data_IF_172322823841
#
_entry.id   IF_172322823841
#
_cell.length_a   1.000
_cell.length_b   1.000
_cell.length_c   1.000
_cell.angle_alpha   90.00
_cell.angle_beta   90.00
_cell.angle_gamma   90.00
#
_symmetry.space_group_name_H-M   'P 1'
#
loop_
_entity.id
_entity.type
_entity.pdbx_description
1 polymer ?
#
# COMPACT_ATOMS: atom_id res chain seq x y z
N UNK A 1 -25.92 -37.62 -34.13
CA UNK A 1 -25.02 -37.25 -32.81
C UNK A 1 -24.19 -37.02 -32.72
N UNK A 2 -23.90 -35.61 -32.16
CA UNK A 2 -22.44 -35.00 -32.67
C UNK A 2 -21.98 -35.10 -31.66
N UNK A 3 -20.36 -35.80 -31.59
CA UNK A 3 -19.52 -35.64 -30.60
C UNK A 3 -18.92 -34.29 -30.35
N UNK A 4 -18.57 -34.25 -28.91
CA UNK A 4 -17.87 -32.66 -28.55
C UNK A 4 -16.82 -32.75 -28.96
N UNK A 5 -15.64 -31.96 -29.86
CA UNK A 5 -14.81 -31.59 -30.02
C UNK A 5 -14.15 -30.91 -28.25
N UNK A 6 -13.14 -31.95 -28.20
CA UNK A 6 -12.31 -31.61 -27.10
C UNK A 6 -11.44 -30.51 -26.84
N UNK A 7 -11.58 -29.87 -26.47
CA UNK A 7 -10.31 -28.01 -26.49
C UNK A 7 -9.50 -29.05 -25.54
N UNK A 8 -7.88 -28.32 -26.43
CA UNK A 8 -6.83 -28.32 -25.92
C UNK A 8 -6.70 -27.52 -24.65
N UNK A 9 -6.02 -28.44 -24.02
CA UNK A 9 -5.36 -27.89 -22.29
C UNK A 9 -4.41 -26.50 -22.77
N UNK A 10 -3.75 -25.97 -23.84
CA UNK A 10 -3.08 -25.03 -23.96
C UNK A 10 -3.90 -24.23 -24.41
N UNK A 11 -5.35 -24.36 -25.14
CA UNK A 11 -6.19 -23.44 -25.18
C UNK A 11 -6.83 -22.77 -24.03
N UNK A 12 -7.65 -23.63 -23.11
CA UNK A 12 -7.80 -22.99 -21.79
C UNK A 12 -6.26 -21.90 -20.52
N UNK A 13 -5.37 -22.72 -21.11
CA UNK A 13 -4.16 -21.26 -20.83
C UNK A 13 -4.36 -19.95 -21.42
N UNK A 14 -4.76 -20.16 -22.38
CA UNK A 14 -4.53 -19.01 -23.16
C UNK A 14 -5.67 -17.46 -23.21
N UNK A 15 -6.73 -18.00 -22.69
CA UNK A 15 -7.57 -16.80 -21.91
C UNK A 15 -7.08 -16.22 -20.64
N UNK A 16 -6.56 -14.68 -20.70
CA UNK A 16 -6.60 -14.06 -19.61
C UNK A 16 -7.82 -14.27 -18.89
N UNK A 17 -7.72 -14.87 -17.90
CA UNK A 17 -9.10 -14.41 -16.98
C UNK A 17 -9.08 -13.15 -16.47
N UNK A 18 -9.60 -12.71 -16.66
CA UNK A 18 -10.33 -11.23 -16.13
C UNK A 18 -10.54 -11.67 -14.93
N UNK A 19 -9.32 -11.23 -13.82
CA UNK A 19 -9.28 -11.04 -12.58
C UNK A 19 -10.30 -10.34 -11.90
N UNK A 20 -10.94 -11.34 -10.92
CA UNK A 20 -12.45 -10.71 -10.17
C UNK A 20 -11.81 -9.52 -9.34
N UNK A 21 -12.64 -8.50 -9.33
CA UNK A 21 -12.12 -7.88 -8.30
C UNK A 21 -11.99 -7.89 -6.71
N UNK A 22 -10.61 -7.67 -6.00
CA UNK A 22 -10.53 -7.95 -5.21
C UNK A 22 -11.18 -7.42 -3.97
N UNK A 23 -12.03 -8.41 -3.37
CA UNK A 23 -13.06 -7.80 -2.38
C UNK A 23 -12.77 -8.25 -1.21
N UNK A 24 -11.93 -8.46 -0.33
CA UNK A 24 -11.56 -9.05 1.11
C UNK A 24 -10.24 -9.15 0.96
N UNK A 25 -9.28 -8.75 2.26
CA UNK A 25 -8.03 -8.89 2.68
C UNK A 25 -8.41 -9.71 3.93
N UNK A 26 -7.60 -11.08 3.77
CA UNK A 26 -7.67 -12.03 4.80
C UNK A 26 -6.50 -12.16 5.50
N UNK A 27 -6.40 -11.62 6.89
CA UNK A 27 -4.96 -11.36 7.48
C UNK A 27 -5.29 -12.89 8.81
N UNK A 28 -3.97 -13.32 8.68
CA UNK A 28 -3.30 -14.04 9.84
C UNK A 28 -3.02 -13.65 11.18
N UNK A 29 -3.73 -13.87 11.90
CA UNK A 29 -3.25 -12.98 13.46
C UNK A 29 -2.10 -12.51 13.98
N UNK A 30 -1.35 -13.98 13.42
CA UNK A 30 0.31 -13.91 13.25
C UNK A 30 0.73 -12.55 13.22
N UNK A 31 0.42 -12.08 11.59
CA UNK A 31 0.66 -10.95 10.99
C UNK A 31 0.57 -9.79 11.51
N UNK A 32 -0.57 -9.64 12.42
CA UNK A 32 -1.17 -8.36 13.19
C UNK A 32 -0.41 -8.14 14.50
N UNK A 33 -0.09 -9.00 15.15
CA UNK A 33 0.93 -9.30 16.16
C UNK A 33 2.56 -8.51 15.92
N UNK A 34 2.81 -9.40 14.81
CA UNK A 34 4.35 -8.98 14.65
C UNK A 34 3.92 -7.36 14.08
N UNK A 35 3.14 -6.56 13.47
CA UNK A 35 3.08 -4.99 13.18
C UNK A 35 2.86 -4.23 14.57
N UNK A 36 2.06 -5.27 15.38
CA UNK A 36 1.75 -4.38 16.58
C UNK A 36 2.52 -4.32 17.36
N UNK A 37 3.89 -5.10 17.44
CA UNK A 37 5.13 -5.41 17.84
C UNK A 37 6.14 -4.61 17.68
N UNK A 38 5.98 -4.53 16.02
CA UNK A 38 7.25 -3.64 15.47
C UNK A 38 6.61 -2.25 15.83
N UNK A 39 5.38 -1.72 15.96
CA UNK A 39 5.06 -0.10 15.79
C UNK A 39 5.44 0.38 17.61
N UNK A 40 5.21 -1.02 18.42
CA UNK A 40 5.44 -1.15 19.78
C UNK A 40 6.92 -0.67 20.33
N UNK A 41 7.46 -1.88 19.51
CA UNK A 41 9.42 -1.26 19.81
C UNK A 41 10.24 0.05 19.19
N UNK A 42 9.85 0.33 18.45
CA UNK A 42 10.23 1.36 17.46
C UNK A 42 9.58 2.87 17.98
N UNK A 43 8.31 2.93 18.99
CA UNK A 43 7.84 4.18 19.06
C UNK A 43 8.67 5.24 19.48
N UNK A 44 8.63 6.46 18.82
CA UNK A 44 7.57 7.49 18.26
C UNK A 44 8.01 7.14 17.01
N UNK A 45 9.04 6.83 16.80
CA UNK A 45 9.46 6.53 14.89
C UNK A 45 8.54 5.78 14.11
N UNK A 46 8.36 6.32 12.71
CA UNK A 46 7.36 5.47 11.74
C UNK A 46 8.04 4.23 11.51
N UNK A 47 7.18 2.94 10.97
CA UNK A 47 7.86 1.92 11.28
C UNK A 47 6.83 1.22 9.50
N UNK A 48 7.79 0.85 9.03
CA UNK A 48 7.14 -0.12 7.21
C UNK A 48 7.80 -1.42 7.55
N UNK A 49 7.56 -2.55 6.57
CA UNK A 49 7.55 -3.63 6.48
C UNK A 49 7.03 -4.23 5.28
N UNK A 50 7.30 -5.58 4.83
CA UNK A 50 6.51 -6.21 3.32
C UNK A 50 5.86 -6.97 4.39
N UNK A 51 4.79 -7.07 3.39
CA UNK A 51 3.34 -8.18 3.10
C UNK A 51 3.95 -9.52 2.53
N UNK A 52 3.57 -10.67 2.59
CA UNK A 52 4.07 -11.64 2.03
C UNK A 52 2.35 -12.28 2.01
N UNK A 53 2.03 -13.56 0.92
CA UNK A 53 1.22 -13.80 0.86
C UNK A 53 0.51 -14.60 -0.35
N UNK A 54 -1.05 -14.70 -0.58
CA UNK A 54 -1.33 -15.29 -1.51
C UNK A 54 -2.09 -14.77 -2.02
N UNK A 55 -2.35 -14.62 -3.69
CA UNK A 55 -4.16 -14.13 -4.03
C UNK A 55 -4.72 -15.25 -4.61
N UNK A 56 -5.62 -15.38 -3.88
CA UNK A 56 -6.87 -16.18 -4.03
C UNK A 56 -8.13 -16.12 -4.19
N UNK A 57 -8.52 -15.88 -5.83
CA UNK A 57 -9.82 -15.43 -6.57
C UNK A 57 -10.36 -14.38 -6.24
N UNK A 58 -10.99 -13.57 -4.77
CA UNK A 58 -11.23 -12.23 -4.90
C UNK A 58 -10.94 -11.96 -3.76
N UNK A 59 -10.37 -12.59 -2.49
CA UNK A 59 -9.55 -13.18 -1.19
C UNK A 59 -7.95 -12.98 -1.65
N UNK A 60 -7.66 -11.85 -1.09
CA UNK A 60 -5.90 -11.74 -0.43
C UNK A 60 -5.90 -12.03 0.97
N UNK A 61 -5.19 -13.11 0.70
CA UNK A 61 -4.71 -14.04 1.99
C UNK A 61 -3.16 -13.44 2.36
N UNK A 62 -3.02 -12.85 3.39
CA UNK A 62 -1.77 -12.42 4.08
C UNK A 62 -1.70 -13.25 4.78
N UNK A 63 -0.43 -13.83 4.94
CA UNK A 63 -0.20 -15.32 5.64
C UNK A 63 1.28 -14.42 6.76
N UNK A 64 2.17 -13.75 5.94
CA UNK A 64 3.42 -13.46 7.04
C UNK A 64 3.71 -11.79 6.45
N UNK A 65 4.64 -11.27 7.71
CA UNK A 65 5.24 -10.37 7.41
C UNK A 65 6.66 -10.15 8.10
N UNK A 66 7.22 -9.61 7.69
CA UNK A 66 8.79 -9.28 8.04
C UNK A 66 8.94 -7.35 8.11
N UNK A 67 9.58 -6.59 9.14
CA UNK A 67 9.98 -5.47 8.87
C UNK A 67 11.05 -5.33 8.18
N UNK A 68 10.56 -3.92 7.48
CA UNK A 68 12.17 -3.03 7.44
C UNK A 68 12.93 -2.45 8.05
N UNK A 69 14.20 -2.25 8.17
CA UNK A 69 15.08 -2.01 8.95
C UNK A 69 14.96 -0.69 9.35
N UNK A 70 14.99 0.13 10.34
CA UNK A 70 14.82 1.45 10.35
C UNK A 70 16.56 1.99 10.01
N UNK A 71 16.60 2.52 9.24
CA UNK A 71 18.02 3.19 8.80
C UNK A 71 18.15 4.87 8.77
N UNK A 72 19.03 4.84 9.71
CA UNK A 72 19.42 6.11 10.22
C UNK A 72 20.22 7.36 8.95
N UNK A 73 20.00 8.11 8.58
CA UNK A 73 19.89 9.15 7.30
C UNK A 73 21.18 9.16 6.58
N UNK A 74 22.30 8.21 7.24
CA UNK A 74 23.46 8.64 6.52
C UNK A 74 24.56 7.19 6.03
N UNK A 75 24.08 6.24 6.19
CA UNK A 75 24.27 4.92 4.89
C UNK A 75 23.72 4.74 3.49
N UNK A 76 24.66 4.41 2.80
CA UNK A 76 24.51 3.69 1.43
C UNK A 76 23.36 3.37 0.95
N UNK A 77 22.23 4.23 0.04
CA UNK A 77 21.43 4.34 0.08
C UNK A 77 20.24 3.45 -0.56
N UNK A 78 20.87 2.46 -1.15
CA UNK A 78 19.79 1.59 -1.87
C UNK A 78 19.94 0.16 -1.55
N UNK A 79 21.33 0.06 -1.90
CA UNK A 79 21.74 -1.56 -2.37
C UNK A 79 21.24 -2.35 -1.14
N UNK A 80 21.65 -1.95 0.15
CA UNK A 80 21.52 -3.02 1.25
C UNK A 80 19.94 -3.15 1.33
N UNK A 81 19.14 -2.35 0.67
CA UNK A 81 17.48 -2.57 1.19
C UNK A 81 17.22 -4.03 0.79
N UNK A 82 17.41 -3.98 -0.55
CA UNK A 82 17.34 -5.25 -1.69
C UNK A 82 18.06 -6.12 -1.50
N UNK A 83 18.87 -5.67 -0.49
CA UNK A 83 20.14 -7.50 -0.36
C UNK A 83 19.50 -8.00 0.86
N UNK A 84 19.02 -6.89 1.89
CA UNK A 84 18.21 -7.39 3.08
C UNK A 84 16.80 -7.81 2.95
N UNK A 85 16.35 -8.12 1.75
CA UNK A 85 14.64 -8.35 1.56
C UNK A 85 14.72 -9.68 1.05
N UNK A 86 16.04 -9.64 -0.67
CA UNK A 86 16.51 -10.95 -0.73
C UNK A 86 16.59 -12.16 0.07
N UNK A 87 17.68 -11.93 1.38
CA UNK A 87 18.05 -12.85 2.17
C UNK A 87 16.80 -13.58 2.97
N UNK A 88 15.80 -12.39 3.34
CA UNK A 88 15.10 -12.52 4.18
C UNK A 88 14.22 -13.56 3.51
N UNK A 89 13.70 -13.52 2.47
CA UNK A 89 12.76 -14.21 1.39
C UNK A 89 13.84 -15.33 1.16
N UNK A 90 15.08 -15.57 1.12
CA UNK A 90 15.89 -16.61 0.75
C UNK A 90 15.82 -17.68 2.63
N UNK A 91 15.62 -17.05 3.82
CA UNK A 91 15.39 -17.57 4.94
C UNK A 91 14.15 -17.95 4.99
N UNK A 92 13.16 -17.19 4.60
CA UNK A 92 11.63 -17.77 4.96
C UNK A 92 11.30 -18.96 3.90
N UNK A 93 11.97 -18.97 2.48
CA UNK A 93 12.05 -20.36 2.25
C UNK A 93 12.50 -21.24 2.32
N UNK A 94 13.18 -21.28 3.30
CA UNK A 94 14.34 -22.43 3.91
C UNK A 94 12.82 -23.18 5.06
N UNK A 95 12.20 -21.91 5.91
CA UNK A 95 11.31 -22.22 6.79
C UNK A 95 10.76 -22.89 6.00
N UNK A 96 10.01 -23.22 4.90
CA UNK A 96 8.85 -23.47 4.07
C UNK A 96 7.60 -22.17 3.95
N UNK A 97 7.74 -21.12 5.02
CA UNK A 97 6.81 -19.79 4.35
C UNK A 97 6.72 -19.38 3.29
N UNK A 98 5.60 -19.41 2.66
CA UNK A 98 5.33 -18.26 1.49
C UNK A 98 6.02 -16.80 1.49
N UNK A 99 6.54 -16.76 0.26
CA UNK A 99 7.41 -15.85 -0.17
C UNK A 99 7.26 -14.60 -1.36
N UNK A 100 5.67 -14.49 -1.27
CA UNK A 100 4.56 -13.95 -2.37
C UNK A 100 4.64 -13.10 -2.23
N UNK A 101 5.16 -11.33 -2.38
CA UNK A 101 5.14 -10.69 -1.96
C UNK A 101 3.32 -10.08 -2.58
N UNK A 102 2.84 -9.31 -1.92
CA UNK A 102 1.56 -9.22 -1.87
C UNK A 102 1.03 -7.53 -1.41
N UNK A 103 2.56 -6.76 -0.75
CA UNK A 103 2.49 -5.36 -0.51
C UNK A 103 3.21 -5.06 0.71
N UNK A 104 2.72 -4.24 1.14
CA UNK A 104 3.67 -3.56 2.88
C UNK A 104 2.83 -3.10 4.13
N UNK A 105 3.14 -3.18 4.68
CA UNK A 105 2.60 -2.05 5.82
C UNK A 105 3.30 -1.38 6.37
N UNK A 106 2.85 0.09 6.77
CA UNK A 106 2.70 1.26 7.43
C UNK A 106 2.58 1.54 8.51
N UNK A 107 3.05 2.17 9.28
CA UNK A 107 2.35 2.39 11.10
C UNK A 107 2.04 4.39 10.45
N UNK A 108 1.47 4.95 11.19
CA UNK A 108 0.87 6.38 10.62
C UNK A 108 0.53 7.02 11.93
N UNK A 109 0.67 8.18 11.99
CA UNK A 109 0.21 9.02 13.58
C UNK A 109 -1.17 9.75 13.25
N UNK A 110 -2.28 9.44 13.68
CA UNK A 110 -3.48 9.92 13.56
C UNK A 110 -4.02 10.07 12.31
N UNK A 111 -3.65 8.52 11.24
CA UNK A 111 -4.41 8.83 10.32
C UNK A 111 -3.66 9.59 8.89
N UNK A 112 -2.28 10.29 9.53
CA UNK A 112 -1.64 10.58 7.75
C UNK A 112 -0.93 9.63 7.56
N UNK A 113 -1.39 9.40 6.55
CA UNK A 113 -1.06 8.11 5.71
C UNK A 113 -1.23 8.68 4.07
N UNK A 114 -1.98 9.56 3.71
CA UNK A 114 -2.38 9.94 2.52
C UNK A 114 -1.78 11.28 1.60
N UNK A 115 -0.16 10.53 1.44
CA UNK A 115 0.70 11.24 1.17
C UNK A 115 0.93 10.75 -0.47
N UNK A 116 2.14 11.88 -1.02
CA UNK A 116 2.29 11.50 -2.27
C UNK A 116 3.49 10.39 -2.43
N UNK A 117 4.29 10.02 -1.12
CA UNK A 117 5.08 8.74 -1.22
C UNK A 117 4.40 7.75 -0.98
N UNK A 118 3.10 7.69 -0.85
CA UNK A 118 2.33 6.71 -0.55
C UNK A 118 2.01 6.29 -2.05
N UNK A 119 1.65 7.08 -2.39
CA UNK A 119 1.30 7.01 -3.95
C UNK A 119 2.32 6.18 -5.05
N UNK A 120 3.40 7.20 -4.94
CA UNK A 120 4.76 6.59 -5.71
C UNK A 120 4.83 5.25 -5.07
N UNK A 121 4.98 4.93 -3.45
CA UNK A 121 5.26 3.33 -2.95
C UNK A 121 4.27 2.73 -4.16
N UNK A 122 2.64 2.93 -4.14
CA UNK A 122 2.01 1.79 -4.48
C UNK A 122 2.34 1.75 -6.09
N UNK A 123 2.61 2.77 -6.88
CA UNK A 123 3.40 2.64 -8.54
C UNK A 123 4.53 2.47 -8.08
N UNK A 124 5.19 2.19 -7.54
CA UNK A 124 6.23 1.27 -7.79
C UNK A 124 6.41 -0.20 -7.29
N UNK A 125 5.59 -0.63 -6.30
CA UNK A 125 5.00 -1.94 -6.81
C UNK A 125 4.57 -2.35 -7.71
N UNK A 126 3.11 -1.29 -8.30
CA UNK A 126 3.14 -2.15 -9.85
C UNK A 126 3.78 -1.91 -11.00
N UNK A 127 4.84 -1.04 -11.07
CA UNK A 127 5.86 -1.09 -12.16
C UNK A 127 6.75 -2.11 -12.51
N UNK A 128 6.94 -2.88 -11.31
CA UNK A 128 7.78 -4.22 -11.32
C UNK A 128 6.73 -5.42 -12.00
N UNK A 129 5.49 -5.15 -12.51
CA UNK A 129 5.00 -5.51 -13.36
C UNK A 129 5.78 -5.98 -15.56
N UNK A 130 6.34 -4.68 -15.40
CA UNK A 130 6.80 -4.09 -17.40
C UNK A 130 7.43 -4.64 -17.20
N UNK A 131 8.94 -5.40 -16.86
CA UNK A 131 9.86 -6.11 -17.22
C UNK A 131 10.88 -4.91 -17.61
N UNK A 132 10.18 -3.56 -17.20
CA UNK A 132 11.40 -2.53 -17.45
C UNK A 132 12.44 -2.43 -16.79
N UNK A 133 12.42 -2.33 -15.69
CA UNK A 133 13.74 -2.87 -14.38
C UNK A 133 15.13 -3.03 -14.51
N UNK A 134 15.49 -3.51 -15.81
CA UNK A 134 17.03 -3.14 -16.59
C UNK A 134 17.40 -2.36 -17.43
N UNK A 135 17.80 -1.01 -16.81
CA UNK A 135 17.99 -0.46 -17.97
C UNK A 135 18.54 0.90 -17.42
N UNK A 136 18.58 0.91 -15.83
CA UNK A 136 19.54 1.84 -15.17
C UNK A 136 20.56 0.93 -14.37
N UNK A 137 20.81 -0.13 -14.58
CA UNK A 137 22.12 -1.00 -14.08
C UNK A 137 23.05 -0.71 -15.17
N UNK A 138 24.36 0.61 -14.76
CA UNK A 138 25.27 0.08 -15.75
C UNK A 138 26.29 -0.90 -15.58
N UNK A 139 26.16 -2.07 -16.52
CA UNK A 139 27.35 -3.38 -16.72
C UNK A 139 28.38 -2.45 -16.17
N UNK A 140 29.04 -3.48 -15.05
CA UNK A 140 29.77 -3.68 -14.43
C UNK A 140 30.51 -5.31 -13.62
N UNK A 141 31.31 -5.74 -14.37
CA UNK A 141 31.43 -7.18 -13.48
C UNK A 141 32.02 -6.95 -12.22
N UNK A 142 31.58 -7.64 -11.46
CA UNK A 142 32.06 -8.23 -10.12
C UNK A 142 32.72 -9.06 -9.96
N UNK A 143 33.86 -9.52 -9.81
CA UNK A 143 34.20 -10.60 -9.04
C UNK A 143 34.45 -11.05 -7.80
N UNK A 144 34.86 -11.66 -7.33
CA UNK A 144 34.87 -12.47 -5.61
C UNK A 144 33.79 -13.38 -5.01
N UNK A 145 33.93 -14.63 -5.69
CA UNK A 145 33.93 -15.94 -4.70
C UNK A 145 34.69 -15.80 -3.79
N UNK A 146 34.44 -15.73 -2.53
CA UNK A 146 35.20 -16.60 -1.43
C UNK A 146 35.06 -15.79 -0.09
N UNK A 147 33.55 -16.00 0.50
CA UNK A 147 33.32 -16.34 2.08
C UNK A 147 32.00 -16.52 2.34
N UNK A 148 32.31 -18.01 1.73
CA UNK A 148 31.54 -19.02 2.60
C UNK A 148 31.85 -19.97 3.48
N UNK A 149 31.52 -19.80 4.89
CA UNK A 149 31.97 -20.74 6.21
C UNK A 149 31.32 -20.48 7.03
N UNK A 150 30.53 -19.29 7.50
CA UNK A 150 30.54 -19.20 9.41
C UNK A 150 28.99 -18.53 9.26
N UNK A 151 28.07 -19.28 8.61
CA UNK A 151 27.00 -18.50 8.85
C UNK A 151 26.10 -19.84 9.48
N UNK A 152 26.46 -20.88 10.39
CA UNK A 152 25.64 -21.97 10.63
C UNK A 152 25.61 -21.90 11.92
N UNK A 153 26.30 -21.06 12.60
CA UNK A 153 26.09 -20.90 14.29
C UNK A 153 25.60 -19.43 14.62
N UNK A 154 25.40 -18.35 13.79
CA UNK A 154 24.55 -17.11 14.37
C UNK A 154 23.17 -17.65 13.98
N UNK A 155 22.51 -18.39 13.27
CA UNK A 155 21.59 -18.37 12.80
C UNK A 155 20.82 -19.24 14.30
N UNK A 156 21.29 -20.05 14.75
CA UNK A 156 20.70 -20.95 15.92
C UNK A 156 20.62 -20.37 17.30
N UNK A 157 21.17 -19.12 17.31
CA UNK A 157 21.38 -18.55 18.60
C UNK A 157 20.48 -17.38 18.37
N UNK A 158 19.98 -16.65 17.35
CA UNK A 158 19.20 -15.93 16.98
C UNK A 158 17.60 -16.36 16.77
N UNK A 159 17.27 -17.85 16.49
CA UNK A 159 16.28 -19.00 16.61
C UNK A 159 16.15 -18.57 18.27
N UNK A 160 17.28 -19.34 18.96
CA UNK A 160 16.97 -19.60 20.58
C UNK A 160 16.51 -18.27 21.05
N UNK A 161 16.97 -16.75 21.39
CA UNK A 161 16.36 -15.92 21.77
C UNK A 161 15.18 -15.36 21.20
N UNK A 162 14.29 -15.64 20.27
CA UNK A 162 12.72 -15.51 20.26
C UNK A 162 11.78 -16.41 20.85
N UNK A 163 12.37 -17.18 21.87
CA UNK A 163 12.12 -18.52 22.69
C UNK A 163 12.00 -18.04 24.50
N UNK A 164 12.80 -17.23 25.19
CA UNK A 164 13.42 -17.33 25.73
C UNK A 164 12.03 -16.43 26.74
N UNK A 165 11.19 -16.44 26.21
CA UNK A 165 9.88 -16.11 27.24
C UNK A 165 9.26 -17.55 27.65
N UNK A 166 9.80 -18.79 27.70
CA UNK A 166 8.77 -19.59 28.13
C UNK A 166 9.80 -20.72 29.15
N UNK A 167 9.20 -21.15 30.69
CA UNK A 167 10.19 -21.62 31.41
C UNK A 167 10.58 -22.64 30.68
N UNK A 168 11.62 -23.69 30.91
CA UNK A 168 12.32 -24.30 30.15
C UNK A 168 12.05 -25.45 30.53
N UNK A 169 10.81 -25.72 31.65
CA UNK A 169 10.20 -27.14 31.80
C UNK A 169 9.31 -28.16 31.01
N UNK A 170 8.82 -27.15 30.10
CA UNK A 170 7.23 -27.80 29.39
C UNK A 170 7.81 -27.89 28.09
N UNK A 171 9.08 -28.28 27.52
CA UNK A 171 9.91 -28.83 26.30
C UNK A 171 10.09 -30.17 25.58
N UNK A 172 10.35 -30.75 27.17
CA UNK A 172 10.77 -32.26 27.02
C UNK A 172 9.35 -33.20 26.97
N UNK A 173 8.43 -32.96 26.77
CA UNK A 173 7.17 -33.87 26.54
C UNK A 173 6.20 -33.60 25.65
N UNK A 174 6.59 -33.00 24.82
CA UNK A 174 5.47 -33.19 23.26
C UNK A 174 6.43 -34.13 22.54
N UNK A 175 5.94 -35.63 22.45
CA UNK A 175 6.39 -36.63 21.34
C UNK A 175 5.04 -36.09 20.19
N UNK A 176 5.40 -35.58 19.30
CA UNK A 176 4.27 -35.78 18.63
C UNK A 176 4.27 -36.61 16.80
N UNK A 177 3.93 -37.79 17.14
CA UNK A 177 3.41 -39.10 15.97
C UNK A 177 2.75 -38.24 14.93
N UNK A 178 3.89 -38.44 13.98
CA UNK A 178 3.26 -38.27 12.14
C UNK A 178 2.98 -39.36 11.67
N UNK A 179 1.66 -39.38 11.17
CA UNK A 179 0.85 -40.61 10.75
C UNK A 179 0.13 -40.02 9.25
N UNK A 180 -0.34 -38.72 9.33
CA UNK A 180 -1.10 -38.30 8.41
C UNK A 180 -0.33 -37.73 7.06
N UNK A 181 1.07 -37.91 6.73
CA UNK A 181 1.87 -37.27 5.83
C UNK A 181 2.09 -38.22 4.70
N UNK A 182 1.63 -39.41 4.64
CA UNK A 182 1.48 -40.16 3.03
C UNK A 182 0.65 -40.24 2.22
N UNK A 183 -0.11 -39.36 2.47
CA UNK A 183 -1.32 -39.50 1.28
C UNK A 183 -0.98 -38.63 0.29
N UNK A 184 -0.27 -37.42 0.44
CA UNK A 184 0.20 -36.11 -0.16
C UNK A 184 1.92 -36.14 -1.12
N UNK A 185 2.44 -37.27 -0.65
CA UNK A 185 3.80 -37.81 -0.98
C UNK A 185 3.16 -38.58 -2.60
N UNK A 186 2.23 -39.79 -2.66
CA UNK A 186 2.38 -40.56 -4.00
C UNK A 186 1.66 -39.77 -5.10
N UNK A 187 1.34 -38.32 -4.82
CA UNK A 187 1.12 -37.61 -6.28
C UNK A 187 2.14 -36.97 -6.72
N UNK A 188 2.95 -36.40 -5.80
CA UNK A 188 4.56 -35.97 -6.24
C UNK A 188 5.23 -36.80 -6.95
N UNK A 189 5.62 -37.60 -6.47
CA UNK A 189 6.38 -39.16 -7.08
C UNK A 189 6.44 -39.38 -8.75
N UNK A 190 5.14 -39.35 -9.25
CA UNK A 190 5.34 -39.33 -10.64
C UNK A 190 5.45 -37.99 -11.23
N UNK A 191 5.73 -37.20 -11.22
CA UNK A 191 6.28 -36.17 -12.13
C UNK A 191 7.37 -35.99 -11.88
N UNK A 192 8.54 -36.90 -11.63
CA UNK A 192 10.14 -36.53 -11.03
C UNK A 192 11.00 -37.81 -12.30
N UNK A 193 10.01 -39.00 -12.41
CA UNK A 193 11.07 -39.71 -13.35
C UNK A 193 10.69 -39.85 -14.88
N UNK A 194 11.71 -38.27 -15.33
CA UNK A 194 11.49 -38.22 -16.38
C UNK A 194 11.88 -37.03 -17.26
N UNK A 195 13.22 -36.64 -16.63
CA UNK A 195 14.40 -35.70 -17.02
C UNK A 195 15.40 -36.32 -16.39
N UNK A 196 15.85 -37.10 -17.64
CA UNK A 196 17.46 -37.66 -17.91
C UNK A 196 18.49 -36.60 -18.05
N UNK A 197 19.11 -36.30 -17.26
CA UNK A 197 20.86 -36.16 -18.37
C UNK A 197 21.03 -35.05 -19.10
N UNK A 198 21.27 -33.82 -18.98
CA UNK A 198 21.68 -32.59 -20.24
C UNK A 198 21.59 -31.49 -19.16
N UNK A 199 23.45 -31.15 -19.18
CA UNK A 199 24.07 -30.09 -19.48
C UNK A 199 23.88 -29.01 -18.13
N UNK A 200 25.09 -28.93 -17.45
CA UNK A 200 24.58 -27.68 -16.29
C UNK A 200 25.04 -25.97 -16.80
N UNK A 201 24.51 -26.06 -18.05
CA UNK A 201 24.40 -24.29 -18.47
C UNK A 201 22.89 -24.08 -18.85
N UNK A 202 21.83 -24.86 -18.33
CA UNK A 202 20.40 -24.47 -18.88
C UNK A 202 19.89 -23.93 -17.17
N UNK A 203 20.50 -24.04 -15.86
CA UNK A 203 19.79 -24.16 -14.34
C UNK A 203 20.43 -22.55 -14.12
N UNK A 204 21.44 -21.87 -14.66
CA UNK A 204 21.56 -20.65 -14.28
C UNK A 204 20.79 -19.47 -15.21
N UNK A 205 20.01 -19.77 -15.96
CA UNK A 205 18.98 -19.27 -16.54
C UNK A 205 17.53 -19.27 -16.18
N UNK A 206 17.58 -20.48 -15.46
CA UNK A 206 16.14 -20.80 -14.92
C UNK A 206 15.95 -19.95 -13.32
N UNK A 207 16.62 -19.61 -12.74
CA UNK A 207 16.84 -19.21 -11.26
C UNK A 207 16.86 -17.69 -11.49
N UNK A 208 16.91 -16.56 -12.72
CA UNK A 208 17.08 -15.70 -12.75
C UNK A 208 15.04 -15.07 -13.13
N UNK A 209 14.38 -16.43 -13.13
CA UNK A 209 13.15 -15.76 -13.79
C UNK A 209 11.80 -16.68 -12.81
N UNK A 210 12.02 -16.46 -11.02
CA UNK A 210 10.99 -17.00 -10.46
C UNK A 210 9.53 -16.12 -10.62
N UNK A 211 8.88 -16.29 -11.61
CA UNK A 211 7.78 -15.50 -11.50
C UNK A 211 7.23 -14.62 -10.41
N UNK A 212 7.67 -13.43 -10.71
CA UNK A 212 6.40 -12.21 -10.42
C UNK A 212 5.71 -11.92 -11.49
N UNK A 213 4.30 -13.05 -10.99
CA UNK A 213 3.29 -12.95 -11.36
C UNK A 213 1.97 -12.20 -10.78
N UNK A 214 1.80 -11.09 -11.26
CA UNK A 214 0.75 -10.15 -10.83
C UNK A 214 1.12 -9.19 -9.21
N UNK A 215 1.33 -8.24 -9.60
CA UNK A 215 1.35 -7.06 -8.85
C UNK A 215 0.08 -6.16 -8.44
N UNK A 216 -0.65 -6.43 -9.71
CA UNK A 216 -1.72 -5.93 -9.71
C UNK A 216 -2.57 -5.52 -8.94
N UNK A 217 -2.35 -6.11 -7.55
CA UNK A 217 -3.14 -6.36 -6.37
C UNK A 217 -2.91 -6.22 -5.51
N UNK A 218 -1.44 -4.69 -5.40
CA UNK A 218 -0.96 -4.43 -4.40
C UNK A 218 -1.99 -4.03 -2.87
N UNK A 219 -2.08 -3.92 -2.11
CA UNK A 219 -2.66 -3.85 -0.78
C UNK A 219 -1.56 -2.77 0.09
N UNK A 220 -1.77 -1.89 0.82
CA UNK A 220 -0.78 -1.20 1.71
C UNK A 220 -1.91 -1.62 3.12
N UNK A 221 -1.22 -1.83 4.25
CA UNK A 221 -2.07 -1.71 5.46
C UNK A 221 -1.52 -1.02 6.64
N UNK A 222 -2.30 -0.20 6.70
CA UNK A 222 -2.00 1.16 7.73
C UNK A 222 -2.40 0.50 8.92
N UNK A 223 -1.58 0.77 9.85
CA UNK A 223 -1.89 1.05 11.56
C UNK A 223 -1.51 1.92 12.25
N UNK A 224 -2.14 2.51 13.27
CA UNK A 224 -2.45 3.60 14.12
C UNK A 224 -2.17 3.30 15.10
N UNK A 225 -1.13 2.85 15.63
CA UNK A 225 -1.09 2.82 17.65
C UNK A 225 -0.95 3.26 18.30
N UNK A 226 -1.75 4.88 18.33
CA UNK A 226 -2.57 6.05 19.00
C UNK A 226 -3.34 5.56 19.21
N UNK A 227 -4.58 5.71 17.94
CA UNK A 227 -5.79 5.06 17.72
C UNK A 227 -5.90 3.96 18.61
N UNK A 228 -5.26 2.55 18.64
CA UNK A 228 -5.43 1.14 19.27
C UNK A 228 -5.24 1.61 20.68
N UNK A 229 -4.33 2.18 21.25
CA UNK A 229 -4.16 2.39 22.17
C UNK A 229 -4.95 2.96 23.16
N UNK A 230 -6.54 3.83 22.35
CA UNK A 230 -8.06 4.19 22.67
C UNK A 230 -8.57 2.70 22.63
N UNK A 231 -8.52 1.71 22.59
CA UNK A 231 -8.94 0.53 22.57
C UNK A 231 -9.66 0.10 21.48
N UNK A 232 -9.18 0.77 20.07
CA UNK A 232 -9.83 0.29 19.20
C UNK A 232 -8.79 -0.17 17.94
N UNK A 233 -8.89 -1.78 17.86
CA UNK A 233 -7.34 -1.80 16.65
C UNK A 233 -7.97 -0.98 15.17
N UNK A 234 -6.91 -0.56 15.07
CA UNK A 234 -6.92 0.59 13.97
C UNK A 234 -6.09 0.34 12.88
N UNK A 235 -6.61 -0.83 12.18
CA UNK A 235 -5.79 -1.03 11.01
C UNK A 235 -7.20 -0.71 9.83
N UNK A 236 -6.97 -0.84 8.60
CA UNK A 236 -6.96 -0.30 7.37
C UNK A 236 -6.10 -0.78 6.72
N UNK A 237 -6.60 -1.68 5.37
CA UNK A 237 -5.95 -1.88 4.04
C UNK A 237 -6.81 -1.17 3.18
N UNK A 238 -5.85 -0.35 2.59
CA UNK A 238 -5.50 0.79 0.94
C UNK A 238 -5.43 -0.15 -0.06
N UNK A 239 -5.91 0.13 -1.36
CA UNK A 239 -5.67 -0.03 -2.90
C UNK A 239 -5.48 1.31 -3.15
N UNK A 240 -5.26 1.66 -4.79
CA UNK A 240 -4.81 2.13 -5.27
C UNK A 240 -6.69 2.05 -6.52
N UNK A 241 -7.18 3.41 -6.54
CA UNK A 241 -8.18 3.01 -7.59
C UNK A 241 -7.71 2.73 -9.37
N UNK A 242 -7.78 1.92 -9.60
CA UNK A 242 -7.13 1.79 -11.37
C UNK A 242 -7.07 2.77 -12.41
N UNK A 243 -8.40 3.59 -12.19
CA UNK A 243 -8.72 5.16 -12.61
C UNK A 243 -7.65 5.97 -12.76
N UNK A 244 -7.42 5.52 -11.44
CA UNK A 244 -6.69 6.75 -10.78
C UNK A 244 -4.92 6.37 -11.31
N UNK A 245 -4.83 5.33 -11.27
CA UNK A 245 -3.47 4.90 -11.65
C UNK A 245 -3.15 4.93 -12.68
N UNK A 246 -4.14 5.15 -13.48
CA UNK A 246 -3.59 5.18 -15.06
C UNK A 246 -3.67 6.87 -15.61
N UNK A 247 -3.96 7.40 -14.89
CA UNK A 247 -3.64 9.04 -14.47
C UNK A 247 -2.75 9.50 -14.43
N UNK A 248 -2.41 8.54 -13.27
CA UNK A 248 -1.04 9.25 -12.21
C UNK A 248 0.24 8.78 -13.43
N UNK A 249 0.16 7.43 -14.19
CA UNK A 249 1.17 7.18 -15.37
C UNK A 249 1.29 8.39 -16.23
N UNK A 250 0.15 9.08 -16.79
CA UNK A 250 0.40 10.23 -17.28
C UNK A 250 0.90 11.68 -16.74
N UNK A 251 0.68 11.55 -15.83
CA UNK A 251 1.18 13.00 -15.22
C UNK A 251 0.00 13.84 -15.29
N UNK A 252 -0.89 13.87 -15.38
CA UNK A 252 -2.14 15.05 -16.01
C UNK A 252 -3.00 14.98 -15.55
N UNK A 253 -2.81 15.88 -14.36
CA UNK A 253 -3.62 15.97 -13.43
C UNK A 253 -4.19 17.53 -13.51
N UNK A 254 -5.30 17.40 -14.73
CA UNK A 254 -5.74 18.76 -14.75
C UNK A 254 -7.53 18.62 -14.87
N UNK A 255 -7.62 19.86 -14.69
CA UNK A 255 -9.02 20.02 -14.04
C UNK A 255 -10.37 19.38 -15.28
N UNK A 256 -9.79 19.50 -16.61
CA UNK A 256 -10.86 18.61 -17.71
C UNK A 256 -10.58 17.57 -17.86
N UNK A 257 -9.18 16.64 -17.50
CA UNK A 257 -9.11 15.24 -17.30
C UNK A 257 -9.74 14.54 -16.70
N UNK A 258 -9.62 15.00 -15.25
CA UNK A 258 -10.23 14.77 -13.93
C UNK A 258 -11.72 14.55 -14.18
N UNK A 259 -12.60 15.55 -14.76
CA UNK A 259 -14.21 15.44 -15.31
C UNK A 259 -14.06 14.48 -16.52
N UNK A 260 -13.49 14.07 -17.26
CA UNK A 260 -13.58 13.04 -18.31
C UNK A 260 -14.00 11.79 -17.57
N UNK A 261 -13.05 11.52 -16.37
CA UNK A 261 -13.01 10.35 -16.00
C UNK A 261 -13.56 10.21 -14.77
N UNK A 262 -14.36 11.36 -14.34
CA UNK A 262 -15.09 11.56 -13.53
C UNK A 262 -14.65 11.19 -12.08
N UNK A 263 -13.35 11.48 -11.69
CA UNK A 263 -12.55 11.47 -10.30
C UNK A 263 -12.78 12.48 -9.42
N UNK A 264 -13.57 11.88 -8.09
CA UNK A 264 -13.27 12.97 -6.77
C UNK A 264 -11.71 12.36 -5.89
N UNK A 265 -11.96 13.33 -5.19
CA UNK A 265 -11.08 13.40 -4.07
C UNK A 265 -10.80 11.93 -3.15
N UNK A 266 -12.45 11.24 -3.22
CA UNK A 266 -12.65 10.19 -2.43
C UNK A 266 -12.06 8.58 -3.01
N UNK A 267 -12.23 8.74 -3.84
CA UNK A 267 -11.87 7.65 -5.20
C UNK A 267 -10.38 7.39 -5.28
N UNK A 268 -9.27 7.86 -4.98
CA UNK A 268 -8.08 7.69 -4.66
C UNK A 268 -7.97 6.37 -4.51
N UNK A 269 -8.22 6.90 -2.95
CA UNK A 269 -8.06 5.05 -1.77
C UNK A 269 -9.08 4.61 -1.91
N UNK A 270 -9.05 2.87 -2.15
CA UNK A 270 -10.55 2.24 -1.90
C UNK A 270 -10.10 1.56 -0.80
N UNK A 271 -10.77 1.39 0.51
CA UNK A 271 -10.98 0.93 1.52
C UNK A 271 -10.98 -0.73 1.51
N UNK A 272 -10.51 -1.38 1.21
CA UNK A 272 -10.76 -3.24 1.50
C UNK A 272 -11.21 -3.56 2.83
N UNK A 273 -11.96 -4.53 2.47
CA UNK A 273 -12.55 -4.46 4.15
C UNK A 273 -11.77 -5.95 5.01
N UNK A 274 -10.78 -6.16 5.71
CA UNK A 274 -10.40 -6.84 6.53
C UNK A 274 -11.09 -7.60 6.96
N UNK A 275 -10.85 -9.59 6.88
CA UNK A 275 -10.99 -10.49 7.76
C UNK A 275 -9.61 -10.80 8.27
N UNK A 276 -10.07 -10.91 9.65
CA UNK A 276 -9.02 -11.78 10.64
C UNK A 276 -9.55 -13.38 10.33
N UNK A 277 -8.88 -14.30 10.05
CA UNK A 277 -8.53 -15.68 10.16
C UNK A 277 -7.30 -16.26 10.72
N UNK A 278 -7.52 -17.54 11.73
CA UNK A 278 -6.59 -18.67 12.39
C UNK A 278 -6.93 -19.64 11.94
N UNK A 279 -5.65 -20.33 11.62
CA UNK A 279 -5.81 -21.94 11.84
C UNK A 279 -6.26 -22.25 13.20
N UNK A 280 -6.87 -23.84 13.26
CA UNK A 280 -7.56 -24.45 13.96
C UNK A 280 -6.48 -24.67 15.29
N UNK A 281 -5.33 -24.50 15.15
CA UNK A 281 -3.94 -24.55 16.19
C UNK A 281 -3.85 -23.63 16.54
N UNK A 282 -4.04 -22.07 16.17
CA UNK A 282 -3.75 -21.26 16.65
C UNK A 282 -4.79 -20.88 17.76
N UNK A 283 -6.35 -20.81 17.07
CA UNK A 283 -7.44 -20.97 17.91
C UNK A 283 -7.08 -21.62 18.97
N UNK A 284 -7.15 -23.01 19.42
CA UNK A 284 -6.79 -23.91 20.49
C UNK A 284 -5.33 -23.44 21.23
N UNK A 285 -4.58 -22.60 20.40
CA UNK A 285 -3.29 -21.82 21.50
C UNK A 285 -4.05 -20.58 22.29
N UNK A 286 -5.12 -20.00 21.29
CA UNK A 286 -5.40 -18.64 21.92
C UNK A 286 -6.82 -19.30 23.17
N UNK A 287 -7.16 -20.14 22.69
CA UNK A 287 -7.91 -20.80 24.40
C UNK A 287 -7.18 -21.28 25.69
N UNK A 288 -5.51 -21.97 25.24
CA UNK A 288 -4.76 -22.41 26.58
C UNK A 288 -4.54 -20.94 26.92
N UNK A 289 -3.73 -19.93 26.03
CA UNK A 289 -3.37 -18.58 26.50
C UNK A 289 -4.48 -17.76 27.44
N UNK A 290 -5.91 -18.35 27.42
CA UNK A 290 -6.24 -18.07 28.14
C UNK A 290 -7.13 -18.71 29.28
N UNK A 291 -6.33 -19.65 29.75
CA UNK A 291 -6.27 -19.70 30.93
C UNK A 291 -5.03 -19.03 31.74
N UNK A 292 -5.26 -18.59 33.27
CA UNK A 292 -4.19 -18.32 34.10
C UNK A 292 -4.17 -16.96 34.16
N UNK A 293 -5.25 -15.58 33.63
CA UNK A 293 -4.98 -14.39 33.71
C UNK A 293 -6.42 -13.99 34.80
N UNK A 294 -6.40 -13.70 35.58
CA UNK A 294 -7.50 -13.08 36.46
C UNK A 294 -8.21 -12.17 35.51
N UNK A 295 -9.75 -12.52 35.32
CA UNK A 295 -10.58 -11.82 34.82
C UNK A 295 -10.33 -9.96 35.30
N UNK A 296 -9.59 -9.76 35.68
CA UNK A 296 -9.31 -8.12 36.26
C UNK A 296 -8.88 -7.27 35.04
N UNK A 297 -8.08 -7.63 33.92
CA UNK A 297 -8.20 -6.67 32.54
C UNK A 297 -9.60 -6.60 32.10
N UNK A 298 -10.70 -6.35 32.37
CA UNK A 298 -12.17 -5.05 31.57
C UNK A 298 -10.84 -4.14 31.45
N UNK A 299 -11.45 -4.59 29.95
CA UNK A 299 -10.81 -3.23 28.69
C UNK A 299 -11.05 -1.39 28.90
N UNK A 300 -11.05 -1.25 30.53
CA UNK A 300 -11.36 0.14 30.82
C UNK A 300 -10.55 1.12 30.37
N UNK A 301 -9.70 1.05 29.22
CA UNK A 301 -9.19 1.80 28.44
C UNK A 301 -10.06 2.50 27.23
N UNK A 302 -11.06 1.35 26.97
CA UNK A 302 -12.28 1.65 25.99
C UNK A 302 -13.27 3.00 26.93
N UNK A 303 -13.26 3.09 28.44
CA UNK A 303 -13.71 3.70 29.18
C UNK A 303 -12.99 5.03 29.50
N UNK A 304 -12.08 5.08 29.19
CA UNK A 304 -11.58 6.61 29.44
C UNK A 304 -12.13 7.97 29.07
N UNK A 305 -12.54 8.85 30.08
CA UNK A 305 -13.36 9.90 29.86
C UNK A 305 -12.23 10.87 29.35
N UNK A 306 -10.94 10.75 29.74
CA UNK A 306 -9.95 11.57 29.33
C UNK A 306 -9.11 11.73 27.99
N UNK A 307 -10.17 12.63 26.88
CA UNK A 307 -9.67 12.12 25.54
C UNK A 307 -8.66 13.44 24.69
N UNK A 308 -8.12 14.75 26.22
CA UNK A 308 -7.87 15.80 25.33
C UNK A 308 -6.52 15.52 24.91
N UNK A 309 -5.64 14.69 24.96
CA UNK A 309 -4.36 14.93 24.14
C UNK A 309 -4.32 14.16 22.93
N UNK A 310 -5.19 13.16 22.49
CA UNK A 310 -5.65 12.83 21.31
C UNK A 310 -6.47 13.38 20.37
N UNK A 311 -7.33 14.21 21.02
CA UNK A 311 -8.30 15.57 20.28
C UNK A 311 -7.08 16.70 19.83
N UNK A 312 -6.38 17.06 20.91
CA UNK A 312 -5.62 18.52 20.61
C UNK A 312 -4.88 17.93 19.51
N UNK A 313 -4.03 17.05 19.26
CA UNK A 313 -3.18 16.59 18.21
C UNK A 313 -3.80 16.46 17.10
N UNK A 314 -5.38 15.96 16.76
CA UNK A 314 -5.90 15.79 16.04
C UNK A 314 -6.63 17.23 15.16
N UNK A 315 -6.45 18.15 16.52
CA UNK A 315 -6.66 19.55 15.91
C UNK A 315 -5.47 20.29 15.12
N UNK A 316 -4.75 19.73 15.83
CA UNK A 316 -2.99 20.50 15.39
C UNK A 316 -2.94 20.34 14.22
N UNK A 317 -3.14 18.57 13.78
CA UNK A 317 -2.73 18.82 12.15
C UNK A 317 -3.77 18.93 11.08
N UNK A 318 -5.04 19.06 12.30
CA UNK A 318 -6.35 19.33 11.34
C UNK A 318 -5.87 20.93 10.81
N UNK A 319 -4.97 21.69 11.53
CA UNK A 319 -5.31 23.52 11.18
C UNK A 319 -4.14 23.05 10.49
N UNK A 320 -2.73 22.53 10.03
CA UNK A 320 -1.92 22.63 9.54
C UNK A 320 -2.37 22.05 7.93
N UNK A 321 -3.05 20.67 7.99
CA UNK A 321 -3.68 20.46 6.47
C UNK A 321 -4.55 21.46 6.02
N UNK A 322 -5.21 22.49 6.60
CA UNK A 322 -6.31 23.72 6.39
C UNK A 322 -5.15 24.89 5.56
N UNK A 323 -4.54 25.22 6.45
CA UNK A 323 -3.12 26.10 5.87
C UNK A 323 -2.66 25.65 4.64
N UNK A 324 -2.42 23.95 4.55
CA UNK A 324 -1.90 23.68 3.40
C UNK A 324 -2.73 23.91 1.89
N UNK A 325 -4.02 23.40 2.32
CA UNK A 325 -4.88 23.75 1.24
C UNK A 325 -5.47 25.18 0.96
N UNK A 326 -4.85 25.98 2.36
CA UNK A 326 -5.60 27.35 1.77
C UNK A 326 -4.47 27.99 0.74
N UNK A 327 -3.07 27.70 0.56
CA UNK A 327 -2.12 27.87 -0.11
C UNK A 327 -1.75 27.30 -1.04
N UNK A 328 -2.29 25.90 -1.00
CA UNK A 328 -2.80 25.49 -2.55
C UNK A 328 -3.85 26.31 -3.44
N UNK A 329 -5.21 26.99 -2.75
CA UNK A 329 -6.34 27.64 -3.31
C UNK A 329 -5.67 29.11 -4.01
N UNK A 330 -4.58 29.46 -2.97
CA UNK A 330 -3.94 30.30 -3.60
C UNK A 330 -3.47 30.37 -4.87
N UNK A 331 -2.48 29.19 -4.60
CA UNK A 331 -2.26 29.15 -6.90
C UNK A 331 -3.38 28.79 -7.56
N UNK A 332 -3.67 28.05 -7.05
CA UNK A 332 -5.51 28.47 -8.28
C UNK A 332 -6.07 30.17 -8.71
N UNK A 333 -5.95 30.67 -7.42
CA UNK A 333 -6.91 31.59 -7.57
C UNK A 333 -5.39 33.02 -8.26
N UNK A 334 -4.32 32.70 -8.08
CA UNK A 334 -3.69 33.36 -8.70
C UNK A 334 -3.69 32.99 -10.59
N UNK A 335 -3.66 31.56 -10.74
CA UNK A 335 -3.71 31.41 -12.43
C UNK A 335 -5.03 31.81 -12.75
N UNK A 336 -5.88 31.86 -12.12
CA UNK A 336 -7.26 32.37 -12.63
C UNK A 336 -7.40 33.66 -12.95
N UNK A 337 -6.60 34.20 -12.05
CA UNK A 337 -6.27 36.22 -12.07
C UNK A 337 -6.02 36.17 -13.49
N UNK A 338 -4.80 35.13 -13.20
CA UNK A 338 -3.72 35.16 -14.89
C UNK A 338 -4.93 34.84 -16.28
N UNK A 339 -5.47 33.81 -16.07
CA UNK A 339 -6.20 33.57 -17.29
C UNK A 339 -7.34 34.26 -17.27
N UNK A 340 -8.02 34.87 -16.39
CA UNK A 340 -8.85 36.25 -16.56
C UNK A 340 -8.64 37.43 -17.85
N UNK A 341 -7.00 37.54 -17.23
CA UNK A 341 -6.25 38.95 -17.75
C UNK A 341 -5.90 38.31 -19.29
N UNK A 342 -5.71 37.34 -19.67
CA UNK A 342 -5.06 36.83 -20.63
C UNK A 342 -6.29 36.68 -21.80
N UNK A 343 -7.36 36.46 -21.14
CA UNK A 343 -8.78 36.15 -21.74
C UNK A 343 -9.36 37.58 -22.17
N UNK A 344 -9.32 38.55 -21.18
CA UNK A 344 -9.21 39.79 -21.65
C UNK A 344 -8.20 40.66 -22.84
N UNK A 345 -6.73 39.85 -22.42
CA UNK A 345 -5.96 40.99 -23.70
C UNK A 345 -6.35 39.95 -25.03
N UNK A 346 -7.11 38.30 -25.11
CA UNK A 346 -7.33 38.22 -26.33
C UNK A 346 -8.66 38.63 -26.87
N UNK A 347 -9.48 38.90 -25.84
CA UNK A 347 -10.81 39.38 -26.54
C UNK A 347 -10.49 40.78 -26.82
N UNK A 348 -9.58 41.51 -26.29
CA UNK A 348 -9.33 42.89 -26.85
C UNK A 348 -8.41 43.18 -28.32
N UNK A 349 -7.78 42.20 -28.31
CA UNK A 349 -6.64 41.72 -29.32
C UNK A 349 -7.52 41.06 -30.53
N UNK A 350 -8.48 40.67 -30.36
CA UNK A 350 -9.56 39.85 -31.52
C UNK A 350 -10.40 41.05 -32.06
N UNK A 351 -10.82 41.51 -30.88
CA UNK A 351 -11.84 42.79 -31.21
C UNK A 351 -11.23 44.23 -32.17
N UNK A 352 -9.75 44.08 -31.81
CA UNK A 352 -9.27 45.01 -32.94
C UNK A 352 -8.97 44.52 -33.98
N UNK A 353 -8.71 43.56 -34.20
CA UNK A 353 -8.84 42.78 -35.45
C UNK A 353 -9.65 42.43 -36.70
N UNK A 354 -10.94 42.19 -35.33
CA UNK A 354 -12.20 42.30 -36.09
C UNK A 354 -12.49 43.90 -37.12
N UNK A 355 -12.33 44.88 -36.27
CA UNK A 355 -12.40 46.21 -37.06
C UNK A 355 -11.30 46.28 -37.58
N UNK A 356 -10.13 45.66 -37.81
CA UNK A 356 -9.44 45.81 -39.06
C UNK A 356 -9.79 45.29 -40.65
N UNK A 357 -10.21 44.26 -39.81
CA UNK A 357 -10.91 43.25 -41.29
C UNK A 357 -11.95 44.00 -41.54
N UNK A 358 -12.92 44.27 -40.89
CA UNK A 358 -13.88 45.28 -41.45
C UNK A 358 -13.74 46.41 -42.32
N UNK A 359 -12.58 47.25 -42.14
CA UNK A 359 -12.14 47.79 -42.85
C UNK A 359 -11.45 47.46 -44.07
N UNK A 360 -10.62 46.47 -43.83
CA UNK A 360 -9.87 45.98 -45.12
C UNK A 360 -11.08 45.33 -45.98
N UNK A 361 -12.19 44.90 -45.60
CA UNK A 361 -13.15 44.13 -46.61
C UNK A 361 -13.61 45.38 -47.25
N UNK A 362 -14.05 46.47 -46.39
CA UNK A 362 -14.63 47.47 -47.06
C UNK A 362 -13.57 48.19 -48.52
N UNK A 363 -12.24 48.05 -47.83
CA UNK A 363 -11.18 48.35 -48.80
C UNK A 363 -10.84 47.83 -50.42
N UNK A 364 -11.72 46.37 -50.42
CA UNK A 364 -11.53 45.05 -50.78
C UNK A 364 -10.14 44.14 -50.78
N UNK A 365 -9.59 44.14 -49.70
CA UNK A 365 -8.53 43.98 -49.20
C UNK A 365 -9.23 42.47 -48.82
N UNK A 366 -8.50 41.37 -48.84
CA UNK A 366 -7.95 39.47 -48.22
C UNK A 366 -8.03 40.13 -46.40
N UNK A 367 -9.00 39.89 -45.64
CA UNK A 367 -8.66 39.46 -44.21
C UNK A 367 -7.31 39.34 -43.64
N UNK A 368 -6.77 39.35 -42.70
CA UNK A 368 -5.93 38.93 -42.02
C UNK A 368 -6.49 37.87 -41.13
N UNK A 369 -5.35 37.07 -40.64
CA UNK A 369 -5.79 35.56 -39.78
C UNK A 369 -6.35 36.04 -38.24
N UNK A 370 -7.19 35.47 -37.69
CA UNK A 370 -8.10 35.91 -36.68
C UNK A 370 -6.98 35.04 -35.35
N UNK A 371 -6.07 34.42 -35.74
CA UNK A 371 -5.38 33.39 -34.53
C UNK A 371 -4.18 33.68 -35.33
N UNK A 372 -3.14 34.30 -34.33
CA UNK A 372 -1.68 34.74 -35.15
C UNK A 372 -1.06 33.90 -33.63
N UNK A 373 -0.46 32.29 -33.84
CA UNK A 373 0.03 31.41 -33.03
C UNK A 373 1.58 31.60 -32.63
N UNK A 374 1.69 33.21 -33.42
CA UNK A 374 3.46 33.31 -32.42
C UNK A 374 3.24 34.38 -31.75
N UNK A 375 1.25 34.67 -31.02
CA UNK A 375 1.51 36.11 -30.59
C UNK A 375 1.31 35.49 -28.94
N UNK A 376 2.19 35.77 -28.02
CA UNK A 376 2.41 35.30 -26.20
C UNK A 376 1.06 35.31 -26.31
N UNK A 377 0.13 36.22 -26.54
CA UNK A 377 -1.20 36.40 -25.67
C UNK A 377 -1.83 35.07 -26.19
N UNK A 378 -1.81 34.28 -26.87
CA UNK A 378 -2.61 33.31 -27.84
C UNK A 378 -1.70 32.02 -26.86
N UNK A 379 -0.78 32.13 -26.17
CA UNK A 379 0.15 30.93 -25.83
C UNK A 379 -0.97 29.96 -24.19
N UNK A 380 -1.30 29.13 -24.04
CA UNK A 380 -1.97 28.39 -23.47
C UNK A 380 -1.16 28.79 -21.50
N UNK A 381 -1.84 29.15 -20.60
CA UNK A 381 -1.13 29.46 -19.29
C UNK A 381 -1.08 27.70 -18.60
N UNK A 382 0.07 27.34 -18.38
CA UNK A 382 -0.16 26.25 -17.30
C UNK A 382 -0.98 26.37 -16.07
N UNK A 383 -1.70 25.36 -16.22
CA UNK A 383 -2.72 24.76 -15.09
C UNK A 383 -1.73 23.79 -13.62
N UNK A 384 -2.15 24.63 -12.73
CA UNK A 384 -1.68 23.88 -11.75
C UNK A 384 -2.15 22.20 -11.62
N UNK A 385 -1.44 21.59 -10.79
CA UNK A 385 -1.78 20.45 -10.38
C UNK A 385 -2.35 20.39 -9.59
N UNK A 386 -3.87 19.38 -9.37
CA UNK A 386 -4.53 19.57 -8.91
C UNK A 386 -4.54 18.18 -7.38
N UNK A 387 -3.54 17.34 -7.79
CA UNK A 387 -3.29 16.34 -6.86
C UNK A 387 -3.32 16.62 -5.40
N UNK A 388 -2.48 17.24 -5.23
CA UNK A 388 -1.69 17.71 -3.70
C UNK A 388 -3.35 18.34 -3.11
N UNK A 389 -4.09 19.00 -3.80
CA UNK A 389 -5.33 19.64 -3.35
C UNK A 389 -6.53 18.75 -2.96
N UNK A 390 -6.38 17.74 -3.88
CA UNK A 390 -7.35 16.14 -3.58
C UNK A 390 -6.35 15.69 -2.47
N UNK A 391 -5.59 15.62 -2.24
CA UNK A 391 -5.14 14.56 -1.15
C UNK A 391 -5.24 15.17 0.60
N UNK A 392 -5.09 16.33 0.18
CA UNK A 392 -4.76 17.11 1.48
C UNK A 392 -6.66 17.71 1.91
N UNK A 393 -7.40 17.45 1.23
CA UNK A 393 -9.09 17.59 1.29
C UNK A 393 -9.59 16.38 2.06
N UNK A 394 -8.57 15.12 1.33
CA UNK A 394 -8.97 13.44 1.83
C UNK A 394 -8.76 13.41 3.35
N UNK A 395 -7.09 14.01 3.56
CA UNK A 395 -7.08 14.30 4.86
C UNK A 395 -7.69 14.61 5.85
N UNK A 396 -7.87 15.92 5.49
CA UNK A 396 -8.92 16.74 6.10
C UNK A 396 -10.42 16.19 6.54
N UNK A 397 -11.19 15.74 5.54
CA UNK A 397 -11.94 14.99 5.85
C UNK A 397 -11.63 13.37 6.60
N UNK A 398 -10.43 12.95 6.60
CA UNK A 398 -10.16 12.00 7.68
C UNK A 398 -9.68 11.93 8.95
N UNK A 399 -9.21 13.52 9.23
CA UNK A 399 -9.50 13.98 10.57
C UNK A 399 -11.03 14.44 11.12
N UNK A 400 -11.82 14.68 9.93
CA UNK A 400 -13.22 14.72 10.53
C UNK A 400 -14.09 14.11 10.94
N UNK A 401 -13.91 12.84 10.38
CA UNK A 401 -14.43 11.64 10.25
C UNK A 401 -13.66 11.09 12.29
N UNK A 402 -12.69 11.20 12.51
CA UNK A 402 -11.70 10.88 13.66
C UNK A 402 -12.33 11.66 14.89
N UNK A 403 -12.47 13.04 14.29
CA UNK A 403 -13.00 13.99 15.37
C UNK A 403 -14.46 13.96 15.89
N UNK A 404 -15.34 13.56 14.78
CA UNK A 404 -16.40 12.99 15.12
C UNK A 404 -16.68 11.41 15.51
N UNK A 405 -15.86 10.62 15.20
CA UNK A 405 -15.90 9.72 16.07
C UNK A 405 -15.56 9.42 17.53
N UNK A 406 -14.54 10.29 17.53
CA UNK A 406 -13.88 10.48 19.58
C UNK A 406 -15.20 11.00 19.98
N UNK A 407 -15.53 11.91 19.63
CA UNK A 407 -16.68 12.89 20.31
C UNK A 407 -17.96 12.19 20.34
N UNK A 408 -18.15 11.39 19.54
CA UNK A 408 -19.52 10.57 19.55
C UNK A 408 -18.97 9.11 20.42
N UNK A 409 -17.99 8.57 20.67
CA UNK A 409 -17.93 7.60 21.75
C UNK A 409 -17.42 8.39 22.93
N UNK A 410 -17.21 9.76 23.32
CA UNK A 410 -16.96 10.24 24.50
C UNK A 410 -18.33 10.65 24.97
N UNK A 411 -19.46 11.12 24.09
CA UNK A 411 -20.34 11.56 24.95
C UNK A 411 -21.25 9.96 24.83
N UNK A 412 -21.30 8.88 24.31
CA UNK A 412 -21.81 7.67 24.73
C UNK A 412 -21.27 7.44 26.13
N UNK A 413 -19.92 7.52 26.63
CA UNK A 413 -19.04 7.22 28.01
C UNK A 413 -19.60 8.16 28.62
N UNK A 414 -19.81 9.30 28.89
CA UNK A 414 -20.38 10.60 29.67
C UNK A 414 -21.62 10.13 30.03
N UNK A 415 -22.37 9.72 28.91
CA UNK A 415 -23.87 9.12 29.27
C UNK A 415 -23.69 8.11 30.37
N UNK A 416 -23.04 6.75 30.14
CA UNK A 416 -22.88 5.98 30.92
C UNK A 416 -22.10 6.30 31.96
N UNK A 417 -21.36 7.42 32.46
CA UNK A 417 -20.94 7.49 33.26
C UNK A 417 -21.85 8.28 34.72
N UNK A 418 -22.29 9.11 33.22
CA UNK A 418 -23.94 10.14 34.22
C UNK A 418 -24.58 8.70 34.91
N UNK A 419 -25.41 7.72 34.07
CA UNK A 419 -26.18 6.90 34.37
C UNK A 419 -25.50 5.76 35.81
N UNK A 420 -24.26 5.88 35.66
CA UNK A 420 -23.81 5.40 37.03
C UNK A 420 -23.64 6.06 38.27
N UNK A 421 -23.52 7.65 38.11
CA UNK A 421 -23.29 8.70 39.01
C UNK A 421 -24.64 8.98 39.89
N UNK A 422 -25.87 8.65 38.68
CA UNK A 422 -27.40 8.98 39.07
C UNK A 422 -28.00 8.11 40.20
N UNK A 423 -27.14 6.69 40.28
CA UNK A 423 -27.40 5.58 41.26
C UNK A 423 -26.42 5.82 41.79
#
# INVERSE_FOLDING_TARGET
MATPVARSFLQVAATEEVASPLRVVQIEGLVILKIIKHCKEFSPALVTGQLLGLDVGSVLEVTNCFPFPIREEDEEIEADGANYQLEMMRCLREVNVDNNTVGWYQSTLLGSFQTVELIETFMNYQLIESGQAIGMYGKRKVPWLHQVKDLSSKVVNAIKSTFVCLSPEKLDSLKITTSAHESSLKFRKRAVQGIGNKGDGGVKEAISYSRVKNIRRCVCIIYDPLKSNQGVLALKALKLSDSFMELYRTNNFTGEKLREKNLSWVDIFEEIPIKVSNSALISAFMTELEADTPVVQCDYDRLQLSTSPFLERNMEFLIECMYDLSMEQQKFQYYYRNLSRQQGQQQAWLQKRRAENMARKATGEEPLPEEDPSNPVFKPLPEPSRLDSFLITNQISNYCNQINGVAGQSFSRLYLTKALHEN
#
